data_IF_226458568263
#
_entry.id   IF_226458568263
#
_cell.length_a   1.000
_cell.length_b   1.000
_cell.length_c   1.000
_cell.angle_alpha   90.00
_cell.angle_beta   90.00
_cell.angle_gamma   90.00
#
_symmetry.space_group_name_H-M   'P 1'
#
loop_
_entity.id
_entity.type
_entity.pdbx_description
1 polymer ?
#
# COMPACT_ATOMS: atom_id res chain seq x y z
N UNK A 1 -25.57 33.06 27.46
CA UNK A 1 -24.63 32.21 27.27
C UNK A 1 -25.74 30.74 27.47
N UNK A 2 -26.54 29.96 27.42
CA UNK A 2 -27.00 28.77 27.17
C UNK A 2 -27.17 28.35 25.85
N UNK A 3 -26.96 29.21 24.61
CA UNK A 3 -27.49 29.28 23.11
C UNK A 3 -26.09 28.67 22.58
N UNK A 4 -25.05 29.43 22.67
CA UNK A 4 -24.24 28.62 22.17
C UNK A 4 -23.26 27.47 22.48
N UNK A 5 -23.75 26.97 24.03
CA UNK A 5 -23.54 25.70 24.22
C UNK A 5 -24.42 24.57 23.51
N UNK A 6 -25.56 24.99 22.88
CA UNK A 6 -26.54 24.16 22.55
C UNK A 6 -26.52 24.09 21.12
N UNK A 7 -26.11 25.14 20.38
CA UNK A 7 -25.43 24.67 18.83
C UNK A 7 -24.28 23.87 18.72
N UNK A 8 -23.45 24.09 19.91
CA UNK A 8 -22.16 23.18 19.86
C UNK A 8 -22.42 21.58 19.78
N UNK A 9 -23.19 21.38 20.69
CA UNK A 9 -23.95 19.56 21.57
C UNK A 9 -24.52 19.23 20.12
N UNK A 10 -25.65 20.29 19.65
CA UNK A 10 -26.28 20.01 18.42
C UNK A 10 -25.11 19.70 17.07
N UNK A 11 -24.55 20.94 17.22
CA UNK A 11 -23.75 20.13 15.72
C UNK A 11 -22.46 19.20 16.25
N UNK A 12 -21.87 18.47 17.34
CA UNK A 12 -21.86 17.34 17.75
C UNK A 12 -22.27 16.20 17.34
N UNK A 13 -23.50 16.51 17.71
CA UNK A 13 -24.72 15.26 17.66
C UNK A 13 -24.68 15.17 16.14
N UNK A 14 -25.07 15.98 15.73
CA UNK A 14 -25.13 15.90 14.12
C UNK A 14 -23.94 15.12 13.21
N UNK A 15 -22.76 15.46 13.94
CA UNK A 15 -21.05 15.33 13.30
C UNK A 15 -21.45 14.00 13.81
N UNK A 16 -21.58 13.23 14.78
CA UNK A 16 -21.62 11.81 15.38
C UNK A 16 -22.90 11.15 14.75
N UNK A 17 -24.06 11.61 14.34
CA UNK A 17 -24.66 10.86 13.51
C UNK A 17 -24.35 10.52 11.98
N UNK A 18 -23.65 11.69 11.42
CA UNK A 18 -23.18 11.80 9.97
C UNK A 18 -21.27 10.71 10.27
N UNK A 19 -20.78 10.46 11.13
CA UNK A 19 -19.74 9.86 11.17
C UNK A 19 -20.45 8.59 11.55
N UNK A 20 -21.59 7.90 11.93
CA UNK A 20 -22.15 6.75 12.35
C UNK A 20 -22.84 6.63 11.29
N UNK A 21 -23.30 7.04 10.28
CA UNK A 21 -23.93 6.48 8.88
C UNK A 21 -22.64 6.36 8.05
N UNK A 22 -21.53 7.69 7.87
CA UNK A 22 -20.52 6.99 7.11
C UNK A 22 -19.85 5.55 7.10
N UNK A 23 -20.06 5.38 8.41
CA UNK A 23 -19.48 3.89 9.02
C UNK A 23 -20.28 2.49 8.96
N UNK A 24 -21.66 2.55 8.40
CA UNK A 24 -22.42 1.54 7.75
C UNK A 24 -20.95 0.60 7.09
N UNK A 25 -21.41 -0.44 7.18
CA UNK A 25 -20.42 -1.44 6.06
C UNK A 25 -21.12 -1.79 4.40
N UNK A 26 -20.84 -1.58 3.52
CA UNK A 26 -21.65 -1.70 2.56
C UNK A 26 -22.58 -3.09 2.33
N UNK A 27 -23.88 -3.36 2.24
CA UNK A 27 -24.68 -3.94 1.50
C UNK A 27 -23.99 -5.46 0.87
N UNK A 28 -23.93 -6.59 1.60
CA UNK A 28 -23.44 -7.52 1.04
C UNK A 28 -23.84 -7.43 -0.46
N UNK A 29 -25.11 -7.24 -1.00
CA UNK A 29 -25.18 -7.86 -2.86
C UNK A 29 -24.14 -6.30 -3.45
N UNK A 30 -24.34 -5.67 -2.88
CA UNK A 30 -23.44 -4.59 -3.41
C UNK A 30 -22.04 -4.58 -3.42
N UNK A 31 -21.05 -5.74 -2.67
CA UNK A 31 -20.32 -6.30 -2.42
C UNK A 31 -19.73 -7.60 -3.43
N UNK A 32 -20.81 -8.07 -3.68
CA UNK A 32 -20.63 -9.25 -4.49
C UNK A 32 -21.18 -8.61 -6.10
N UNK A 33 -21.77 -7.71 -6.48
CA UNK A 33 -22.30 -7.69 -7.55
C UNK A 33 -20.82 -7.28 -8.62
N UNK A 34 -20.13 -6.63 -7.84
CA UNK A 34 -18.80 -6.97 -9.29
C UNK A 34 -18.07 -7.79 -9.45
N UNK A 35 -18.42 -8.65 -8.13
CA UNK A 35 -17.99 -10.53 -8.63
C UNK A 35 -19.09 -11.12 -9.85
N UNK A 36 -20.23 -10.80 -9.46
CA UNK A 36 -21.33 -11.47 -10.96
C UNK A 36 -20.65 -10.78 -12.35
N UNK A 37 -20.70 -9.31 -12.16
CA UNK A 37 -20.17 -8.70 -12.83
C UNK A 37 -19.39 -9.06 -13.97
N UNK A 38 -17.98 -9.50 -12.85
CA UNK A 38 -16.51 -9.91 -13.67
C UNK A 38 -16.81 -11.57 -13.87
N UNK A 39 -17.54 -12.35 -13.38
CA UNK A 39 -17.76 -13.12 -14.37
C UNK A 39 -18.31 -13.63 -15.40
N UNK A 40 -19.57 -12.45 -15.26
CA UNK A 40 -20.31 -12.05 -16.76
C UNK A 40 -19.15 -12.08 -17.58
N UNK A 41 -18.11 -11.26 -17.51
CA UNK A 41 -17.15 -10.68 -18.58
C UNK A 41 -16.52 -12.00 -18.61
N UNK A 42 -16.16 -13.06 -18.03
CA UNK A 42 -15.07 -13.98 -18.11
C UNK A 42 -16.08 -14.94 -19.02
N UNK A 43 -17.49 -15.30 -18.97
CA UNK A 43 -18.47 -15.82 -19.72
C UNK A 43 -18.53 -15.70 -20.80
N UNK A 44 -19.10 -14.17 -21.01
CA UNK A 44 -19.07 -13.43 -22.54
C UNK A 44 -17.84 -13.80 -23.10
N UNK A 45 -16.84 -13.20 -22.87
CA UNK A 45 -15.50 -13.60 -23.73
C UNK A 45 -15.21 -15.20 -23.76
N UNK A 46 -15.18 -15.81 -22.90
CA UNK A 46 -15.23 -17.00 -23.36
C UNK A 46 -15.96 -17.79 -24.49
N UNK A 47 -17.59 -17.50 -24.63
CA UNK A 47 -18.65 -17.72 -25.50
C UNK A 47 -17.51 -17.02 -27.15
N UNK A 48 -17.33 -15.96 -26.85
CA UNK A 48 -17.13 -15.07 -28.01
C UNK A 48 -15.88 -15.82 -29.07
N UNK A 49 -14.82 -16.02 -27.85
CA UNK A 49 -13.69 -17.00 -28.71
C UNK A 49 -13.98 -18.33 -28.72
N UNK A 50 -14.47 -19.29 -27.97
CA UNK A 50 -14.94 -20.37 -28.36
C UNK A 50 -15.90 -20.89 -29.49
N UNK A 51 -17.45 -19.86 -29.40
CA UNK A 51 -18.12 -20.40 -29.85
C UNK A 51 -18.47 -19.58 -31.06
N UNK A 52 -17.27 -18.26 -31.24
CA UNK A 52 -17.92 -17.39 -32.76
C UNK A 52 -16.82 -17.35 -33.41
N UNK A 53 -15.34 -17.78 -32.76
CA UNK A 53 -14.51 -17.54 -33.24
C UNK A 53 -13.44 -18.92 -33.61
N UNK A 54 -13.09 -19.80 -32.49
CA UNK A 54 -12.53 -21.23 -32.51
C UNK A 54 -13.46 -22.21 -33.37
N UNK A 55 -14.83 -22.31 -33.07
CA UNK A 55 -15.92 -23.03 -33.39
C UNK A 55 -15.91 -23.03 -35.64
N UNK A 56 -16.14 -21.61 -35.12
CA UNK A 56 -16.36 -21.21 -36.72
C UNK A 56 -15.10 -22.05 -37.79
N UNK A 57 -13.81 -21.32 -37.31
CA UNK A 57 -12.34 -21.98 -37.87
C UNK A 57 -12.46 -23.10 -37.89
N UNK A 58 -12.77 -24.27 -37.08
CA UNK A 58 -12.78 -25.60 -37.17
C UNK A 58 -14.02 -26.16 -38.12
N UNK A 59 -15.10 -25.63 -37.96
CA UNK A 59 -16.14 -25.88 -39.31
C UNK A 59 -15.61 -25.63 -40.64
N UNK A 60 -14.68 -24.51 -40.79
CA UNK A 60 -13.67 -24.44 -42.18
C UNK A 60 -14.56 -23.56 -42.53
N UNK A 61 -15.60 -22.43 -41.52
CA UNK A 61 -15.75 -21.21 -42.11
C UNK A 61 -15.11 -20.10 -42.34
N UNK A 62 -13.99 -20.05 -42.19
CA UNK A 62 -13.64 -18.75 -41.63
C UNK A 62 -11.87 -19.26 -42.54
N UNK A 63 -11.82 -18.35 -43.76
CA UNK A 63 -10.29 -18.36 -44.59
C UNK A 63 -9.56 -18.26 -44.13
N UNK A 64 -8.19 -18.96 -44.38
CA UNK A 64 -7.01 -18.73 -43.93
C UNK A 64 -6.31 -19.15 -41.97
N UNK A 65 -6.79 -20.12 -41.84
CA UNK A 65 -6.44 -20.74 -40.82
C UNK A 65 -7.12 -22.51 -40.79
N UNK A 66 -6.67 -23.44 -40.67
CA UNK A 66 -7.15 -24.75 -40.71
C UNK A 66 -7.85 -25.32 -39.52
N UNK A 67 -8.26 -26.39 -39.58
CA UNK A 67 -8.94 -27.06 -38.54
C UNK A 67 -8.15 -27.16 -37.71
N UNK A 68 -6.88 -27.62 -37.21
CA UNK A 68 -5.44 -27.91 -36.56
C UNK A 68 -5.46 -26.61 -35.77
N UNK A 69 -5.11 -25.45 -36.22
CA UNK A 69 -5.07 -24.16 -36.03
C UNK A 69 -6.19 -23.68 -35.14
N UNK A 70 -7.50 -24.05 -34.94
CA UNK A 70 -8.79 -23.51 -34.72
C UNK A 70 -8.24 -24.27 -32.91
N UNK A 71 -8.47 -25.87 -33.38
CA UNK A 71 -7.96 -27.04 -32.10
C UNK A 71 -7.06 -26.47 -31.26
N UNK A 72 -6.18 -25.98 -32.15
CA UNK A 72 -4.81 -25.60 -30.81
C UNK A 72 -4.93 -24.23 -30.60
N UNK A 73 -5.82 -23.02 -30.90
CA UNK A 73 -5.87 -22.08 -30.01
C UNK A 73 -7.28 -22.18 -29.07
N UNK A 74 -8.05 -23.51 -29.55
CA UNK A 74 -8.75 -23.25 -28.62
C UNK A 74 -8.39 -24.17 -27.08
N UNK A 75 -7.15 -25.35 -27.46
CA UNK A 75 -6.92 -25.96 -25.93
C UNK A 75 -5.95 -24.90 -25.63
N UNK A 76 -5.35 -24.02 -25.94
CA UNK A 76 -4.37 -23.18 -25.08
C UNK A 76 -5.76 -21.99 -24.61
N UNK A 77 -6.47 -21.22 -25.08
CA UNK A 77 -7.47 -20.54 -24.32
C UNK A 77 -8.35 -21.37 -23.51
N UNK A 78 -8.54 -22.70 -23.35
CA UNK A 78 -8.94 -23.33 -22.57
C UNK A 78 -8.60 -23.34 -21.26
N UNK A 79 -6.96 -23.83 -21.38
CA UNK A 79 -5.92 -23.62 -20.38
C UNK A 79 -5.58 -22.81 -19.54
N UNK A 80 -5.70 -21.61 -20.09
CA UNK A 80 -5.48 -19.97 -19.53
C UNK A 80 -6.69 -19.68 -18.59
N UNK A 81 -8.25 -19.93 -19.68
CA UNK A 81 -9.26 -19.90 -18.86
C UNK A 81 -9.12 -20.51 -17.71
N UNK A 82 -9.38 -21.94 -17.41
CA UNK A 82 -9.11 -22.57 -16.19
C UNK A 82 -8.37 -22.06 -15.23
N UNK A 83 -6.94 -22.11 -15.95
CA UNK A 83 -6.13 -21.27 -14.82
C UNK A 83 -6.46 -19.80 -13.97
N UNK A 84 -7.40 -18.78 -14.80
CA UNK A 84 -7.92 -17.80 -14.27
C UNK A 84 -8.93 -17.86 -13.72
N UNK A 85 -9.84 -19.11 -13.86
CA UNK A 85 -11.26 -18.93 -13.15
C UNK A 85 -10.44 -19.68 -12.10
N UNK A 86 -9.52 -20.88 -11.85
CA UNK A 86 -9.04 -21.10 -10.42
C UNK A 86 -8.17 -20.21 -9.63
N UNK A 87 -7.75 -18.77 -10.30
CA UNK A 87 -7.05 -17.90 -9.66
C UNK A 87 -8.39 -17.06 -8.84
N UNK A 88 -9.17 -16.87 -9.67
CA UNK A 88 -10.24 -15.62 -9.35
C UNK A 88 -11.25 -16.31 -8.13
N UNK A 89 -11.22 -17.98 -8.43
CA UNK A 89 -12.18 -18.47 -7.29
C UNK A 89 -10.99 -18.27 -6.00
N UNK A 90 -9.94 -18.93 -6.06
CA UNK A 90 -9.36 -19.03 -4.96
C UNK A 90 -9.21 -17.26 -4.15
N UNK A 91 -8.80 -16.48 -4.59
CA UNK A 91 -9.78 -14.72 -4.35
C UNK A 91 -10.55 -14.70 -3.57
N UNK A 92 -11.44 -14.93 -4.91
CA UNK A 92 -12.67 -14.66 -4.23
C UNK A 92 -13.27 -15.44 -2.91
N UNK A 93 -12.89 -16.60 -2.89
CA UNK A 93 -13.33 -17.50 -1.65
C UNK A 93 -12.74 -17.41 -0.32
N UNK A 94 -10.89 -17.14 -0.94
CA UNK A 94 -10.64 -16.77 0.46
C UNK A 94 -10.29 -15.49 1.11
N UNK A 95 -10.69 -15.84 2.59
CA UNK A 95 -11.62 -14.65 3.24
C UNK A 95 -9.73 -13.89 3.21
N UNK A 96 -9.76 -12.05 3.97
CA UNK A 96 -8.65 -11.71 3.65
C UNK A 96 -7.74 -11.75 5.17
N UNK A 97 -8.77 -12.18 6.25
CA UNK A 97 -7.84 -12.37 7.80
C UNK A 97 -8.78 -10.84 8.12
N UNK A 98 -9.61 -11.29 9.07
CA UNK A 98 -9.66 -10.16 10.05
C UNK A 98 -9.92 -10.32 11.57
N UNK A 99 -9.43 -9.04 11.49
CA UNK A 99 -8.64 -8.83 12.99
C UNK A 99 -9.60 -9.44 14.50
N UNK A 100 -10.78 -9.31 13.84
CA UNK A 100 -12.41 -9.35 15.02
C UNK A 100 -11.76 -11.06 15.19
N UNK A 101 -11.52 -11.78 14.31
CA UNK A 101 -11.27 -13.32 14.57
C UNK A 101 -10.30 -13.73 15.55
N UNK A 102 -9.27 -13.08 16.37
CA UNK A 102 -8.17 -13.04 16.69
C UNK A 102 -7.79 -12.19 18.27
N UNK A 103 -8.42 -10.85 18.06
CA UNK A 103 -8.53 -10.06 19.31
C UNK A 103 -9.54 -9.71 19.79
N UNK A 104 -9.93 -9.63 21.13
CA UNK A 104 -11.18 -9.17 21.72
C UNK A 104 -11.06 -7.88 21.50
N UNK A 105 -12.84 -7.18 21.84
CA UNK A 105 -13.06 -5.80 22.06
C UNK A 105 -12.29 -5.75 23.21
N UNK A 106 -11.69 -4.60 23.10
CA UNK A 106 -11.24 -3.57 24.41
C UNK A 106 -11.29 -1.62 24.22
N UNK A 107 -11.77 -1.59 25.58
CA UNK A 107 -11.91 0.00 25.87
C UNK A 107 -10.51 0.61 25.48
N UNK A 108 -10.38 1.64 25.25
CA UNK A 108 -9.98 2.75 24.34
C UNK A 108 -8.41 2.75 25.09
N UNK A 109 -7.38 2.99 24.83
CA UNK A 109 -6.22 3.01 25.81
C UNK A 109 -6.01 4.38 26.61
N UNK A 110 -5.71 4.48 27.59
CA UNK A 110 -5.81 5.76 28.25
C UNK A 110 -4.30 6.68 27.56
N UNK A 111 -4.45 7.94 27.38
CA UNK A 111 -3.74 8.68 26.51
C UNK A 111 -2.34 9.05 27.90
N UNK A 112 -1.12 8.67 27.19
CA UNK A 112 0.09 9.34 28.21
C UNK A 112 -0.75 10.83 28.67
N UNK A 113 -0.10 10.90 29.99
CA UNK A 113 -0.35 12.01 30.77
C UNK A 113 0.59 13.39 29.65
N UNK A 114 0.03 14.70 29.73
CA UNK A 114 0.31 16.02 29.33
C UNK A 114 2.09 16.01 29.39
N UNK A 115 2.64 15.35 28.47
CA UNK A 115 4.24 16.42 28.87
C UNK A 115 4.15 17.67 29.70
N UNK A 116 4.39 18.18 30.86
CA UNK A 116 4.68 19.32 31.14
C UNK A 116 6.09 19.62 30.91
N UNK A 117 6.15 20.92 30.23
CA UNK A 117 6.84 21.34 29.72
C UNK A 117 7.83 21.86 31.14
N UNK A 118 9.02 21.08 31.38
CA UNK A 118 9.81 21.34 32.68
C UNK A 118 10.22 22.42 32.62
N UNK A 119 9.60 23.98 33.15
CA UNK A 119 10.17 25.28 33.06
C UNK A 119 11.64 24.73 33.90
N UNK A 120 12.38 25.66 33.12
CA UNK A 120 14.01 25.74 33.58
C UNK A 120 13.49 27.16 33.66
N UNK A 121 13.55 27.05 34.89
CA UNK A 121 13.95 28.70 35.86
C UNK A 121 15.38 29.28 35.18
N UNK A 122 15.33 30.25 34.41
CA UNK A 122 16.74 30.83 33.93
C UNK A 122 16.12 31.88 35.08
N UNK A 123 17.29 32.42 35.85
CA UNK A 123 17.00 33.86 37.07
C UNK A 123 17.75 35.31 35.98
N UNK A 124 16.42 35.96 35.54
CA UNK A 124 16.81 37.32 35.14
C UNK A 124 15.95 38.23 35.80
N UNK A 125 16.41 39.11 36.58
CA UNK A 125 16.30 40.30 36.72
C UNK A 125 14.57 40.75 37.38
N UNK A 126 14.41 41.50 38.04
CA UNK A 126 12.93 42.42 38.69
C UNK A 126 12.86 43.04 37.40
N UNK A 127 11.44 43.61 36.89
CA UNK A 127 11.05 44.37 36.98
C UNK A 127 9.38 44.25 37.26
N UNK A 128 8.86 44.63 38.27
CA UNK A 128 7.19 45.02 38.33
C UNK A 128 6.52 45.22 37.20
N UNK A 129 5.37 44.28 36.95
CA UNK A 129 3.92 45.28 36.90
C UNK A 129 3.02 43.80 36.49
N UNK A 130 1.59 44.61 37.35
CA UNK A 130 0.68 44.00 37.74
C UNK A 130 -0.60 43.31 36.69
N UNK A 131 -1.54 42.59 37.00
CA UNK A 131 -2.42 42.13 36.66
C UNK A 131 -2.88 41.69 35.03
N UNK A 132 -3.05 40.16 34.83
CA UNK A 132 -4.69 40.04 33.84
C UNK A 132 -5.42 39.15 34.37
N UNK A 133 -6.21 39.12 34.73
CA UNK A 133 -7.63 37.98 35.41
C UNK A 133 -8.06 37.11 33.78
N UNK A 134 -7.32 36.70 33.20
CA UNK A 134 -8.23 35.47 31.91
C UNK A 134 -8.56 34.40 32.31
N UNK A 135 -9.33 33.79 32.33
CA UNK A 135 -9.31 32.50 31.54
C UNK A 135 -8.44 31.34 31.10
N UNK A 136 -7.53 30.67 31.24
CA UNK A 136 -6.49 30.16 30.29
C UNK A 136 -7.62 29.03 29.40
N UNK A 137 -8.07 29.53 28.31
CA UNK A 137 -8.72 28.76 27.69
C UNK A 137 -7.50 27.60 27.18
N UNK A 138 -7.98 26.33 27.33
CA UNK A 138 -7.27 25.18 26.16
C UNK A 138 -7.37 25.87 24.82
N UNK A 139 -6.35 25.79 24.02
CA UNK A 139 -6.83 25.87 22.65
C UNK A 139 -7.47 24.93 21.89
N UNK A 140 -8.80 25.14 20.88
CA UNK A 140 -9.88 24.50 20.52
C UNK A 140 -8.83 23.42 19.56
N UNK A 141 -7.64 23.41 19.41
CA UNK A 141 -6.80 22.91 18.05
C UNK A 141 -6.54 21.04 18.81
N UNK A 142 -6.14 21.27 20.26
CA UNK A 142 -5.92 19.82 21.10
C UNK A 142 -7.09 18.74 21.11
N UNK A 143 -8.72 19.33 21.04
CA UNK A 143 -9.56 18.46 20.99
C UNK A 143 -9.64 17.81 19.57
N UNK A 144 -9.31 18.16 18.45
CA UNK A 144 -8.91 17.56 16.98
C UNK A 144 -7.58 16.71 16.40
N UNK A 145 -6.75 17.02 17.05
CA UNK A 145 -5.71 15.99 16.77
C UNK A 145 -5.64 14.45 17.36
N UNK A 146 -6.58 14.22 18.12
CA UNK A 146 -7.13 13.03 18.83
C UNK A 146 -8.01 12.49 17.66
N UNK A 147 -8.97 13.19 16.85
CA UNK A 147 -10.11 12.61 16.48
C UNK A 147 -9.66 12.23 14.87
N UNK A 148 -8.52 13.42 14.14
CA UNK A 148 -8.31 13.25 12.90
C UNK A 148 -7.59 11.98 12.48
N UNK A 149 -7.02 11.54 13.20
CA UNK A 149 -6.17 10.23 13.53
C UNK A 149 -6.89 8.78 12.85
N UNK A 150 -8.47 9.11 12.68
CA UNK A 150 -9.59 8.02 12.69
C UNK A 150 -9.97 8.23 11.09
N UNK A 151 -9.59 9.15 9.99
CA UNK A 151 -10.02 9.09 9.30
C UNK A 151 -8.50 8.38 7.90
N UNK A 152 -9.47 7.14 7.45
CA UNK A 152 -8.69 6.54 6.24
C UNK A 152 -8.00 7.48 5.21
N UNK A 153 -8.68 8.51 5.04
CA UNK A 153 -8.28 9.58 3.90
C UNK A 153 -7.55 10.42 4.07
N UNK A 154 -6.81 10.94 5.30
CA UNK A 154 -6.03 11.75 5.92
C UNK A 154 -4.88 10.92 5.68
N UNK A 155 -3.44 10.69 4.98
CA UNK A 155 -2.52 10.14 4.76
C UNK A 155 -1.60 11.15 4.89
N UNK A 156 -1.88 12.49 5.10
CA UNK A 156 -1.43 13.39 5.12
C UNK A 156 -1.04 14.49 5.56
N UNK A 157 -1.88 14.36 7.18
CA UNK A 157 -1.57 15.64 8.45
C UNK A 157 -1.62 15.24 9.93
N UNK A 158 -0.25 14.68 9.76
CA UNK A 158 0.35 15.00 11.34
C UNK A 158 1.78 15.74 11.51
N UNK A 159 1.49 17.20 10.90
CA UNK A 159 3.29 17.52 10.58
C UNK A 159 3.25 18.99 11.57
N UNK A 160 2.17 19.59 11.94
CA UNK A 160 1.62 21.04 12.34
C UNK A 160 1.57 20.86 13.65
N UNK A 161 3.16 20.66 14.01
CA UNK A 161 3.72 21.35 15.47
C UNK A 161 4.77 21.94 15.47
N UNK A 162 5.11 23.12 15.36
CA UNK A 162 6.40 23.40 15.89
C UNK A 162 7.09 23.47 16.86
N UNK A 163 8.32 22.42 16.97
CA UNK A 163 9.37 22.57 18.37
C UNK A 163 10.14 21.59 18.51
N UNK A 164 11.06 22.45 18.80
CA UNK A 164 12.43 21.98 19.37
C UNK A 164 14.04 21.61 18.80
N UNK A 165 14.80 22.56 18.46
CA UNK A 165 15.86 22.08 17.13
C UNK A 165 16.49 20.92 17.92
N UNK A 166 16.82 19.97 16.59
CA UNK A 166 18.02 19.81 16.76
C UNK A 166 19.32 19.95 16.16
N UNK A 167 20.40 20.22 17.04
CA UNK A 167 21.47 20.70 16.42
C UNK A 167 21.69 20.37 15.21
N UNK A 168 21.84 20.86 14.14
CA UNK A 168 22.84 19.84 12.66
C UNK A 168 24.35 19.89 12.77
N UNK A 169 24.06 18.70 13.56
CA UNK A 169 25.90 18.21 13.62
C UNK A 169 26.42 18.54 11.71
N UNK A 170 27.24 19.39 11.42
CA UNK A 170 27.79 18.98 10.43
C UNK A 170 28.99 17.23 10.47
N UNK A 171 29.53 16.62 9.62
CA UNK A 171 30.45 16.00 9.54
C UNK A 171 31.83 16.61 10.27
N UNK A 172 32.76 16.54 10.72
CA UNK A 172 33.71 16.91 11.04
C UNK A 172 34.99 15.97 10.13
N UNK A 173 35.56 16.88 9.55
CA UNK A 173 36.50 16.23 8.80
C UNK A 173 37.81 15.83 9.78
N UNK A 174 38.10 14.27 9.62
CA UNK A 174 38.87 13.55 9.83
C UNK A 174 40.04 14.05 8.99
N UNK A 175 41.72 13.83 9.31
CA UNK A 175 42.83 14.21 8.20
C UNK A 175 43.15 13.77 7.07
N UNK A 176 42.10 13.74 5.62
CA UNK A 176 42.92 13.46 4.41
C UNK A 176 42.24 14.01 3.49
N UNK A 177 42.71 15.25 2.47
CA UNK A 177 41.98 16.13 1.53
C UNK A 177 41.06 15.28 1.00
N UNK A 178 39.64 16.06 1.29
CA UNK A 178 38.47 15.17 0.83
C UNK A 178 38.59 15.28 -1.42
N UNK A 179 37.90 14.11 -1.22
CA UNK A 179 38.02 14.16 -2.90
C UNK A 179 36.93 15.16 -3.29
N UNK A 180 37.44 15.36 -4.85
CA UNK A 180 36.39 16.35 -5.50
C UNK A 180 34.74 16.32 -5.19
N UNK A 181 34.89 15.03 -5.14
CA UNK A 181 33.53 14.09 -5.23
C UNK A 181 32.83 14.49 -3.69
N UNK A 182 33.47 14.35 -2.62
CA UNK A 182 33.09 14.82 -1.14
C UNK A 182 33.06 16.51 -1.19
N UNK A 183 33.65 17.03 -1.51
CA UNK A 183 33.23 19.13 -1.49
C UNK A 183 32.09 19.17 -1.98
N UNK A 184 31.65 18.64 -3.84
CA UNK A 184 30.56 18.71 -3.87
C UNK A 184 29.30 18.18 -3.19
N UNK A 185 29.50 17.14 -2.58
CA UNK A 185 28.33 16.87 -1.43
C UNK A 185 27.97 17.26 -0.67
N UNK A 186 29.42 18.31 -0.02
CA UNK A 186 29.14 19.16 1.59
C UNK A 186 28.38 20.28 0.66
N UNK A 187 28.74 20.46 -0.20
CA UNK A 187 28.49 22.08 -0.65
C UNK A 187 26.53 22.14 -1.10
N UNK A 188 26.47 20.90 -1.71
CA UNK A 188 25.08 20.84 -1.88
C UNK A 188 24.50 20.43 -0.31
N UNK A 189 24.90 19.86 0.32
CA UNK A 189 24.59 19.26 1.68
C UNK A 189 24.46 21.18 2.20
N UNK A 190 25.03 22.03 2.57
CA UNK A 190 25.02 22.86 2.99
C UNK A 190 24.30 23.85 2.56
N UNK A 191 23.83 23.93 0.86
CA UNK A 191 22.96 24.52 0.32
C UNK A 191 21.48 24.40 1.06
N UNK A 192 21.03 22.75 1.08
CA UNK A 192 20.51 22.60 1.67
C UNK A 192 19.52 22.83 2.73
N UNK A 193 20.62 22.73 3.68
CA UNK A 193 20.38 22.84 5.13
C UNK A 193 20.14 24.24 5.56
N UNK A 194 21.03 25.16 4.91
CA UNK A 194 20.87 26.61 4.60
C UNK A 194 19.12 27.54 4.65
N UNK A 195 18.62 26.48 3.91
CA UNK A 195 16.74 26.53 3.56
C UNK A 195 16.39 25.57 5.08
N UNK A 196 16.96 24.85 5.28
CA UNK A 196 16.88 23.98 7.02
C UNK A 196 15.54 22.64 6.15
N UNK A 197 16.42 22.40 4.64
CA UNK A 197 16.03 21.04 3.77
C UNK A 197 16.70 20.25 4.12
N UNK A 198 15.95 19.04 5.70
CA UNK A 198 17.02 18.23 5.57
C UNK A 198 16.09 16.63 5.09
N UNK A 199 16.45 15.57 5.62
CA UNK A 199 15.38 14.40 5.60
C UNK A 199 15.01 14.64 6.81
N UNK A 200 13.36 14.37 7.26
CA UNK A 200 12.87 14.24 8.51
C UNK A 200 12.05 13.15 8.70
N UNK A 201 12.21 11.93 8.96
CA UNK A 201 11.30 10.98 9.67
C UNK A 201 10.00 11.43 10.24
N UNK A 202 9.21 10.49 10.41
CA UNK A 202 7.88 10.62 11.32
C UNK A 202 7.91 10.50 12.75
N UNK A 203 7.77 11.05 13.75
CA UNK A 203 8.06 10.69 14.87
C UNK A 203 7.42 10.08 15.63
N UNK A 204 5.64 9.81 15.31
CA UNK A 204 4.77 9.30 16.03
C UNK A 204 5.38 8.00 16.01
N UNK A 205 4.72 7.22 17.17
CA UNK A 205 5.08 5.93 17.68
C UNK A 205 4.04 5.39 17.18
N UNK A 206 3.68 5.02 16.15
CA UNK A 206 2.99 4.21 15.12
C UNK A 206 2.87 2.86 15.63
N UNK A 207 3.46 2.43 16.71
CA UNK A 207 3.54 1.11 17.36
C UNK A 207 3.02 1.46 18.61
N UNK A 208 3.04 2.05 19.20
CA UNK A 208 1.98 2.39 19.87
C UNK A 208 0.30 1.94 20.43
N UNK A 209 -0.06 1.39 21.60
CA UNK A 209 -1.37 1.13 21.35
C UNK A 209 -2.19 2.38 20.75
N UNK A 210 -2.49 3.59 21.50
CA UNK A 210 -2.71 4.63 21.46
C UNK A 210 -3.08 5.08 20.03
N UNK A 211 -1.74 4.63 19.18
CA UNK A 211 -1.99 5.15 17.83
C UNK A 211 -2.34 3.84 17.10
N UNK A 212 -2.94 2.85 17.79
CA UNK A 212 -3.34 1.24 17.03
C UNK A 212 -4.71 0.92 17.33
N UNK A 213 -5.18 1.67 17.99
CA UNK A 213 -6.48 1.42 18.05
C UNK A 213 -7.47 1.86 17.33
N UNK A 214 -8.63 1.23 16.96
CA UNK A 214 -10.09 1.40 16.21
C UNK A 214 -11.04 1.26 16.99
N UNK A 215 -11.72 2.46 17.05
CA UNK A 215 -12.91 2.92 17.54
C UNK A 215 -14.30 2.25 17.13
N UNK A 216 -14.23 2.01 15.76
CA UNK A 216 -15.35 1.22 15.18
C UNK A 216 -15.29 0.19 15.88
N UNK A 217 -14.05 -0.70 15.54
CA UNK A 217 -14.00 -2.36 15.89
C UNK A 217 -13.92 -2.46 16.98
N UNK A 218 -14.16 -1.40 18.55
CA UNK A 218 -13.08 -1.26 19.49
C UNK A 218 -12.35 -2.58 19.78
N UNK A 219 -11.27 -2.60 19.32
CA UNK A 219 -10.05 -3.58 19.21
C UNK A 219 -8.54 -2.82 18.80
N UNK A 220 -7.75 -3.14 19.23
CA UNK A 220 -6.33 -2.68 19.33
C UNK A 220 -5.65 -3.61 17.92
N UNK A 221 -5.50 -2.95 16.76
CA UNK A 221 -5.22 -3.19 15.59
C UNK A 221 -4.43 -4.36 15.90
N UNK A 222 -3.74 -5.44 15.26
CA UNK A 222 -2.26 -6.09 15.14
C UNK A 222 -1.73 -5.44 14.10
N UNK A 223 -0.61 -5.66 14.17
CA UNK A 223 0.89 -4.74 13.64
C UNK A 223 -0.19 -4.78 11.66
N UNK A 224 0.18 -3.75 11.34
CA UNK A 224 -0.03 -3.72 9.62
C UNK A 224 -1.68 -3.68 9.42
N UNK A 225 -2.27 -3.83 10.56
CA UNK A 225 -4.22 -3.93 9.82
C UNK A 225 -4.74 -2.71 10.08
N UNK A 226 -5.64 -2.28 9.10
CA UNK A 226 -6.23 -1.40 9.23
C UNK A 226 -7.49 -1.86 8.99
N UNK A 227 -8.63 -0.32 9.25
CA UNK A 227 -10.18 -0.68 9.26
C UNK A 227 -10.87 -0.26 7.75
N UNK A 228 -11.20 -1.15 7.19
CA UNK A 228 -11.95 -1.10 5.61
C UNK A 228 -13.22 -0.61 5.88
N UNK A 229 -13.38 0.78 5.30
CA UNK A 229 -14.74 1.53 5.47
C UNK A 229 -15.76 0.52 5.10
N UNK A 230 -15.19 0.41 3.67
CA UNK A 230 -16.55 -0.59 2.65
C UNK A 230 -16.32 -1.89 3.38
N UNK A 231 -16.09 -2.91 3.98
CA UNK A 231 -15.73 -4.04 4.61
C UNK A 231 -16.59 -4.28 6.53
N UNK A 232 -16.40 -2.59 6.50
CA UNK A 232 -16.89 -1.91 8.20
C UNK A 232 -16.37 -2.76 8.79
N UNK A 233 -14.75 -3.34 8.99
CA UNK A 233 -14.38 -3.98 9.75
C UNK A 233 -12.64 -4.25 9.57
N UNK A 234 -11.57 -4.54 10.44
CA UNK A 234 -10.16 -4.24 10.74
C UNK A 234 -9.70 -6.08 10.26
N UNK A 235 -8.99 -5.51 8.75
CA UNK A 235 -8.01 -6.57 8.09
C UNK A 235 -6.48 -6.36 8.32
N UNK A 236 -6.56 -8.02 8.44
CA UNK A 236 -4.95 -8.29 8.87
C UNK A 236 -4.23 -7.47 7.43
N UNK A 237 -3.01 -7.26 8.09
CA UNK A 237 -1.69 -6.75 6.70
C UNK A 237 -2.48 -6.48 5.32
N UNK A 238 -3.92 -5.50 5.94
CA UNK A 238 -4.50 -4.52 4.85
C UNK A 238 -3.70 -4.37 3.78
N UNK A 239 -4.29 -4.32 2.44
CA UNK A 239 -3.73 -3.32 1.19
C UNK A 239 -4.43 -3.01 0.88
N UNK A 240 -5.62 -3.44 0.28
CA UNK A 240 -6.53 -2.72 -0.38
C UNK A 240 -7.93 -3.14 -0.30
N UNK A 241 -9.03 -2.31 -0.73
CA UNK A 241 -10.46 -2.89 -0.83
C UNK A 241 -10.40 -3.39 -2.27
N UNK A 242 -10.67 -4.68 -2.93
CA UNK A 242 -10.98 -4.27 -4.61
C UNK A 242 -12.36 -5.13 -4.60
N UNK A 243 -13.05 -4.19 -5.55
CA UNK A 243 -14.30 -4.28 -5.92
C UNK A 243 -14.34 -5.53 -6.96
N UNK A 244 -13.59 -5.51 -7.53
CA UNK A 244 -13.43 -6.71 -8.40
C UNK A 244 -13.46 -7.91 -7.74
N UNK A 245 -13.11 -8.38 -6.72
CA UNK A 245 -13.58 -9.59 -6.06
C UNK A 245 -14.44 -9.58 -4.78
N UNK A 246 -15.13 -8.24 -4.74
CA UNK A 246 -15.77 -8.30 -3.86
C UNK A 246 -15.33 -8.61 -2.00
N UNK A 247 -14.47 -7.97 -1.95
CA UNK A 247 -14.11 -8.41 -0.86
C UNK A 247 -12.78 -7.28 -0.71
N UNK A 248 -11.61 -7.22 0.85
CA UNK A 248 -10.21 -6.94 0.68
C UNK A 248 -9.48 -7.87 0.40
N UNK A 249 -8.13 -7.69 -0.04
CA UNK A 249 -7.09 -7.76 -0.29
C UNK A 249 -6.55 -7.71 1.20
N UNK A 250 -5.65 -8.91 1.49
CA UNK A 250 -5.15 -9.01 3.14
C UNK A 250 -4.12 -10.52 3.36
N UNK A 251 -3.42 -10.28 4.52
CA UNK A 251 -2.36 -11.45 4.84
C UNK A 251 -3.50 -12.24 4.08
N UNK A 252 -3.98 -13.08 4.22
CA UNK A 252 -4.87 -14.75 3.70
C UNK A 252 -4.83 -15.05 2.11
N UNK A 253 -5.11 -13.73 1.58
CA UNK A 253 -5.51 -13.68 0.40
C UNK A 253 -4.73 -13.02 -0.96
N UNK A 254 -3.58 -12.50 0.00
CA UNK A 254 -2.71 -11.32 -1.05
C UNK A 254 -1.76 -12.47 -2.12
N UNK A 255 -1.92 -13.57 -1.68
CA UNK A 255 -1.29 -14.80 -2.62
C UNK A 255 -2.16 -14.44 -3.57
N UNK A 256 -2.96 -15.37 -3.78
CA UNK A 256 -3.84 -15.53 -4.64
C UNK A 256 -4.46 -13.95 -5.87
N UNK A 257 -4.28 -12.97 -5.08
CA UNK A 257 -4.77 -11.82 -5.95
C UNK A 257 -3.39 -11.84 -6.58
N UNK A 258 -2.37 -12.23 -6.57
CA UNK A 258 -0.81 -11.84 -7.23
C UNK A 258 -1.12 -12.73 -8.61
N UNK A 259 -1.23 -14.04 -8.11
CA UNK A 259 -1.48 -15.36 -9.03
C UNK A 259 -2.90 -15.02 -10.04
N UNK A 260 -3.64 -14.18 -9.59
CA UNK A 260 -5.15 -13.89 -10.02
C UNK A 260 -4.29 -12.74 -11.18
N UNK A 261 -3.86 -12.10 -11.28
CA UNK A 261 -3.33 -10.64 -11.66
C UNK A 261 -2.63 -11.28 -13.26
N UNK A 262 -1.77 -12.07 -12.68
CA UNK A 262 -0.65 -12.83 -13.56
C UNK A 262 -2.12 -13.81 -14.35
N UNK A 263 -2.35 -14.85 -13.80
CA UNK A 263 -3.36 -15.76 -14.73
C UNK A 263 -4.19 -14.98 -15.87
N UNK A 264 -5.30 -13.70 -15.34
CA UNK A 264 -5.83 -12.51 -15.81
C UNK A 264 -4.73 -12.24 -16.87
N UNK A 265 -3.43 -11.51 -16.69
CA UNK A 265 -2.85 -10.56 -17.56
C UNK A 265 -2.29 -12.22 -19.10
N UNK A 266 -1.85 -13.20 -18.95
CA UNK A 266 -1.90 -14.37 -19.59
C UNK A 266 -2.83 -14.38 -20.18
N UNK A 267 -3.54 -14.39 -19.60
CA UNK A 267 -5.37 -14.74 -20.23
C UNK A 267 -5.53 -13.72 -21.58
N UNK A 268 -5.68 -12.52 -20.81
CA UNK A 268 -6.11 -11.15 -22.26
C UNK A 268 -4.87 -10.81 -22.97
N UNK A 269 -3.58 -11.43 -22.85
CA UNK A 269 -2.72 -10.87 -23.53
C UNK A 269 -2.40 -12.09 -24.82
N UNK A 270 -3.04 -13.22 -24.54
CA UNK A 270 -3.35 -14.05 -25.44
C UNK A 270 -4.88 -14.00 -26.49
N UNK A 271 -5.83 -13.86 -25.80
CA UNK A 271 -6.76 -13.27 -26.43
C UNK A 271 -6.81 -12.53 -27.44
N UNK A 272 -5.73 -11.39 -26.72
CA UNK A 272 -5.75 -9.80 -27.62
C UNK A 272 -5.02 -10.02 -28.55
N UNK A 273 -3.45 -10.97 -28.55
CA UNK A 273 -2.78 -11.27 -29.71
C UNK A 273 -3.61 -11.79 -30.57
N UNK A 274 -4.16 -12.83 -30.58
CA UNK A 274 -5.15 -13.87 -31.25
C UNK A 274 -5.94 -12.98 -32.14
N UNK A 275 -6.59 -12.21 -31.78
CA UNK A 275 -7.85 -11.41 -31.80
C UNK A 275 -7.10 -10.21 -32.89
N UNK A 276 -6.21 -9.48 -32.92
CA UNK A 276 -5.30 -8.33 -33.37
C UNK A 276 -5.28 -9.39 -34.77
N UNK A 277 -3.98 -10.24 -34.67
CA UNK A 277 -3.61 -11.17 -35.66
C UNK A 277 -4.67 -11.28 -36.76
N UNK A 278 -5.74 -11.88 -36.40
CA UNK A 278 -7.09 -12.37 -37.29
C UNK A 278 -8.11 -10.85 -37.78
N UNK A 279 -7.96 -9.89 -36.78
CA UNK A 279 -8.32 -8.81 -36.91
C UNK A 279 -7.62 -7.90 -38.77
N UNK A 280 -6.68 -7.84 -38.11
CA UNK A 280 -5.27 -7.82 -39.12
C UNK A 280 -5.65 -8.57 -40.64
N UNK A 281 -5.78 -9.86 -40.71
CA UNK A 281 -5.89 -10.52 -41.48
C UNK A 281 -7.26 -10.44 -42.34
N UNK A 282 -8.25 -10.19 -41.52
CA UNK A 282 -9.42 -10.02 -41.72
C UNK A 282 -9.66 -8.35 -42.94
N UNK A 283 -8.80 -7.58 -42.44
CA UNK A 283 -8.99 -6.14 -42.78
C UNK A 283 -7.86 -6.42 -43.85
N UNK A 284 -6.78 -6.87 -44.03
CA UNK A 284 -6.35 -7.07 -45.23
C UNK A 284 -6.70 -7.91 -46.74
N UNK A 285 -7.68 -8.92 -46.44
CA UNK A 285 -8.59 -9.34 -47.05
C UNK A 285 -10.09 -8.97 -47.77
N UNK A 286 -10.42 -7.80 -47.30
CA UNK A 286 -11.15 -6.91 -47.10
C UNK A 286 -12.77 -7.80 -46.56
N UNK A 287 -12.51 -8.77 -45.72
CA UNK A 287 -13.49 -9.72 -44.84
C UNK A 287 -14.49 -8.68 -43.86
N UNK A 288 -15.29 -9.07 -43.52
CA UNK A 288 -16.64 -8.28 -42.68
C UNK A 288 -15.60 -8.67 -40.90
N UNK A 289 -15.36 -7.51 -40.18
CA UNK A 289 -15.08 -7.55 -38.71
C UNK A 289 -16.38 -7.97 -37.78
N UNK A 290 -16.75 -9.22 -36.85
CA UNK A 290 -17.24 -9.29 -35.90
C UNK A 290 -17.66 -8.23 -35.40
N UNK A 291 -18.21 -7.27 -34.52
CA UNK A 291 -18.48 -6.64 -33.94
C UNK A 291 -17.95 -6.94 -32.09
N UNK A 292 -18.79 -7.90 -31.75
CA UNK A 292 -17.97 -8.84 -30.56
C UNK A 292 -17.09 -9.33 -30.75
N UNK A 293 -15.83 -9.74 -31.52
CA UNK A 293 -14.47 -9.85 -31.85
C UNK A 293 -13.89 -8.24 -31.33
N UNK A 294 -14.31 -7.16 -31.99
CA UNK A 294 -13.94 -6.36 -32.04
C UNK A 294 -13.94 -5.66 -30.34
N UNK A 295 -14.88 -5.78 -29.71
CA UNK A 295 -15.37 -5.57 -28.46
C UNK A 295 -14.53 -6.39 -27.24
N UNK A 296 -14.68 -7.53 -27.63
CA UNK A 296 -13.51 -8.41 -26.49
C UNK A 296 -12.14 -8.06 -27.24
N UNK A 297 -11.77 -7.63 -28.24
CA UNK A 297 -9.84 -7.13 -28.44
C UNK A 297 -9.87 -6.20 -27.44
N UNK A 298 -10.78 -4.87 -27.57
CA UNK A 298 -10.62 -3.80 -26.77
C UNK A 298 -10.76 -3.73 -25.04
N UNK A 299 -11.60 -5.03 -24.59
CA UNK A 299 -11.85 -5.18 -23.35
C UNK A 299 -10.53 -6.05 -23.12
N UNK A 300 -10.30 -6.95 -23.68
CA UNK A 300 -8.73 -7.73 -23.27
C UNK A 300 -7.87 -6.51 -23.14
N UNK A 301 -6.96 -6.16 -23.97
CA UNK A 301 -6.46 -4.65 -24.01
C UNK A 301 -6.55 -3.78 -22.74
N UNK A 302 -7.43 -3.39 -22.83
CA UNK A 302 -7.78 -2.74 -21.42
C UNK A 302 -7.32 -3.37 -19.80
N UNK A 303 -7.75 -5.00 -19.95
CA UNK A 303 -8.04 -5.69 -18.74
C UNK A 303 -6.19 -6.14 -18.57
N UNK A 304 -5.76 -6.40 -20.08
CA UNK A 304 -4.08 -6.65 -19.72
C UNK A 304 -3.61 -5.76 -19.40
N UNK A 305 -3.11 -4.37 -19.94
CA UNK A 305 -2.59 -3.35 -19.22
C UNK A 305 -3.03 -2.88 -17.81
N UNK A 306 -4.37 -3.15 -17.40
CA UNK A 306 -4.49 -2.75 -16.19
C UNK A 306 -3.92 -3.97 -15.26
N UNK A 307 -4.36 -5.50 -15.55
CA UNK A 307 -3.36 -6.30 -14.76
C UNK A 307 -1.94 -7.00 -14.86
N UNK A 308 -1.63 -6.38 -16.14
CA UNK A 308 -0.25 -6.20 -16.03
C UNK A 308 1.25 -5.27 -14.94
N UNK A 309 0.03 -4.19 -14.94
CA UNK A 309 0.53 -3.14 -14.04
C UNK A 309 0.65 -3.49 -12.45
N UNK A 310 -0.57 -3.98 -12.67
CA UNK A 310 -1.01 -4.20 -11.27
C UNK A 310 -0.18 -5.47 -10.45
N UNK A 311 0.37 -6.45 -11.73
CA UNK A 311 1.06 -7.57 -11.50
C UNK A 311 2.30 -7.26 -10.77
N UNK A 312 3.27 -6.36 -11.81
CA UNK A 312 4.72 -5.50 -11.87
C UNK A 312 4.56 -4.95 -10.51
N UNK A 313 3.43 -3.77 -10.05
CA UNK A 313 3.31 -2.92 -8.55
C UNK A 313 3.26 -4.19 -7.62
N UNK A 314 2.57 -4.81 -7.42
CA UNK A 314 2.59 -5.89 -6.79
C UNK A 314 4.12 -6.67 -6.30
N UNK A 315 4.76 -7.21 -7.28
CA UNK A 315 5.38 -8.18 -7.56
C UNK A 315 7.02 -7.07 -6.79
N UNK A 316 6.98 -5.64 -7.22
CA UNK A 316 7.76 -4.43 -6.54
C UNK A 316 7.58 -4.84 -4.96
N UNK A 317 6.09 -4.08 -4.81
CA UNK A 317 5.66 -3.90 -2.81
C UNK A 317 6.28 -5.21 -2.28
N UNK A 318 5.32 -6.17 -2.84
CA UNK A 318 6.17 -7.79 -2.01
C UNK A 318 6.97 -7.90 -1.66
N UNK A 319 8.29 -7.62 -3.06
CA UNK A 319 9.83 -7.28 -2.90
C UNK A 319 10.25 -6.57 -2.07
N UNK A 320 9.39 -5.93 -1.22
CA UNK A 320 10.09 -4.30 -0.71
C UNK A 320 9.60 -4.86 0.78
N UNK A 321 8.60 -5.87 1.02
CA UNK A 321 7.45 -6.20 2.24
C UNK A 321 6.78 -5.46 2.61
N UNK A 322 5.89 -4.24 1.30
CA UNK A 322 5.31 -3.62 1.42
C UNK A 322 3.89 -3.90 1.11
N UNK A 323 2.71 -3.27 1.67
CA UNK A 323 1.23 -3.36 1.31
C UNK A 323 1.02 -2.05 0.61
N UNK A 324 0.01 -1.93 -0.11
CA UNK A 324 -0.15 -0.76 -1.14
C UNK A 324 -0.35 0.68 -0.20
N UNK A 325 -0.79 0.46 1.10
CA UNK A 325 -1.03 1.07 1.70
C UNK A 325 0.51 2.16 2.87
N UNK A 326 0.95 0.93 2.58
CA UNK A 326 2.69 1.35 3.21
C UNK A 326 3.22 2.09 2.51
N UNK A 327 3.00 1.76 0.73
CA UNK A 327 4.03 2.19 -0.45
C UNK A 327 3.67 3.69 -0.55
N UNK A 328 2.25 3.87 -0.16
CA UNK A 328 1.17 5.45 -0.95
C UNK A 328 2.28 6.13 0.45
N UNK A 329 2.29 5.60 1.46
CA UNK A 329 2.98 6.37 2.79
C UNK A 329 4.22 6.68 2.62
N UNK A 330 5.25 5.81 1.92
CA UNK A 330 6.48 5.70 1.36
C UNK A 330 6.60 6.60 0.22
N UNK A 331 6.09 6.83 -0.55
CA UNK A 331 5.87 7.54 -1.61
C UNK A 331 5.57 8.64 -1.29
N UNK A 332 4.57 9.57 -0.08
CA UNK A 332 4.56 10.53 0.12
C UNK A 332 5.74 11.26 0.84
N UNK A 333 6.65 10.68 1.65
CA UNK A 333 7.73 11.17 2.12
C UNK A 333 8.54 11.30 0.76
N UNK A 334 8.83 10.30 -0.13
CA UNK A 334 9.76 10.65 -1.45
C UNK A 334 9.75 12.21 -2.02
N UNK A 335 7.74 11.93 -2.32
CA UNK A 335 7.52 13.45 -3.14
C UNK A 335 7.21 14.42 -2.21
N UNK A 336 7.16 14.78 -0.90
CA UNK A 336 7.97 15.83 0.15
C UNK A 336 9.02 15.76 0.40
N UNK A 337 10.34 14.86 0.01
CA UNK A 337 11.68 15.38 -0.23
C UNK A 337 11.95 15.82 -1.64
N UNK A 338 11.13 15.54 -2.90
CA UNK A 338 11.58 15.71 -3.74
C UNK A 338 10.92 17.86 -4.13
N UNK A 339 9.33 18.22 -3.18
CA UNK A 339 9.62 18.99 -3.08
C UNK A 339 10.26 20.22 -2.44
N UNK A 340 10.62 19.55 -1.54
CA UNK A 340 11.38 20.33 -0.67
C UNK A 340 13.15 20.72 -1.80
N UNK A 341 13.64 19.51 -2.12
CA UNK A 341 14.68 19.93 -2.62
C UNK A 341 14.47 20.93 -3.73
N UNK A 342 13.41 20.99 -4.84
CA UNK A 342 13.32 21.88 -5.53
C UNK A 342 13.18 23.27 -5.07
N UNK A 343 13.08 23.62 -3.74
CA UNK A 343 13.28 24.68 -3.41
C UNK A 343 14.56 25.39 -3.42
N UNK A 344 14.84 24.10 -3.33
CA UNK A 344 16.74 24.38 -3.34
C UNK A 344 17.42 24.36 -4.02
N UNK A 345 17.32 23.51 -5.09
CA UNK A 345 17.71 23.26 -6.49
C UNK A 345 17.21 22.96 -7.36
N UNK A 346 17.07 23.77 -9.07
CA UNK A 346 16.67 24.11 -10.31
C UNK A 346 16.24 22.53 -10.63
N UNK A 347 15.45 22.86 -11.80
CA UNK A 347 14.66 21.63 -12.48
C UNK A 347 16.32 20.51 -13.36
N UNK A 348 16.68 21.67 -13.92
CA UNK A 348 17.76 20.54 -14.36
C UNK A 348 18.99 20.24 -13.15
N UNK A 349 18.86 20.58 -12.13
CA UNK A 349 20.18 20.04 -10.97
C UNK A 349 20.08 18.88 -10.37
N UNK A 350 19.52 17.88 -11.63
CA UNK A 350 19.46 16.78 -10.59
C UNK A 350 20.14 15.46 -10.11
N UNK A 351 21.61 15.70 -10.83
CA UNK A 351 22.98 15.21 -9.74
C UNK A 351 22.74 15.98 -8.76
N UNK A 352 23.01 17.08 -8.33
CA UNK A 352 22.93 17.54 -7.10
C UNK A 352 21.46 16.86 -6.37
N UNK A 353 20.48 17.25 -6.74
CA UNK A 353 19.29 16.66 -5.86
C UNK A 353 19.62 14.84 -5.32
N UNK A 354 20.01 14.44 -6.58
CA UNK A 354 20.47 12.69 -5.99
C UNK A 354 21.80 12.71 -5.20
N UNK A 355 22.58 13.62 -5.23
CA UNK A 355 24.26 13.61 -4.25
C UNK A 355 22.99 13.62 -2.82
N UNK A 356 22.18 15.15 -2.46
CA UNK A 356 21.66 15.28 -1.26
C UNK A 356 20.88 13.90 -0.74
N UNK A 357 19.88 13.18 -1.58
CA UNK A 357 19.27 12.09 -1.10
C UNK A 357 19.96 11.25 -0.85
N UNK A 358 21.15 11.01 -1.67
CA UNK A 358 22.59 9.62 -1.07
C UNK A 358 23.09 10.54 0.08
N UNK A 359 23.50 11.26 0.56
CA UNK A 359 24.31 11.64 1.74
C UNK A 359 22.86 11.10 3.14
N UNK A 360 21.26 12.10 2.62
CA UNK A 360 20.36 11.50 3.93
C UNK A 360 20.22 9.97 3.91
N UNK A 361 20.21 8.79 2.78
CA UNK A 361 20.75 7.45 2.34
C UNK A 361 21.31 6.85 3.67
N UNK A 362 22.86 7.96 3.80
CA UNK A 362 23.67 7.29 4.42
C UNK A 362 23.56 7.86 5.69
N UNK A 363 22.60 8.99 6.13
CA UNK A 363 22.29 8.68 7.55
C UNK A 363 21.83 8.45 8.26
N UNK A 364 20.25 7.52 7.14
CA UNK A 364 19.03 7.09 7.54
C UNK A 364 18.86 6.03 7.25
N UNK A 365 19.86 5.60 5.86
CA UNK A 365 18.79 4.49 5.08
C UNK A 365 17.91 4.83 4.31
N UNK A 366 18.07 3.98 2.98
CA UNK A 366 16.66 4.34 2.03
C UNK A 366 15.21 3.96 1.99
N UNK A 367 14.90 4.99 1.76
CA UNK A 367 13.04 5.29 2.22
C UNK A 367 12.48 3.87 1.91
N UNK A 368 12.75 2.65 0.92
CA UNK A 368 11.73 1.82 0.65
C UNK A 368 12.06 0.41 1.23
N UNK A 369 13.74 0.53 1.60
CA UNK A 369 14.42 -0.60 2.37
C UNK A 369 14.68 -0.37 4.24
N UNK A 370 15.48 0.26 4.22
CA UNK A 370 16.29 0.51 5.64
C UNK A 370 15.01 1.56 6.36
N UNK A 371 14.25 2.38 5.85
CA UNK A 371 13.08 3.12 6.30
C UNK A 371 12.01 2.53 6.14
N UNK A 372 11.92 1.12 5.46
CA UNK A 372 10.85 0.09 5.62
C UNK A 372 10.78 -0.34 7.22
N UNK A 373 9.67 -0.15 8.17
CA UNK A 373 9.24 -0.47 9.13
C UNK A 373 9.55 -2.20 8.89
N UNK A 374 8.58 -2.47 8.30
CA UNK A 374 8.73 -4.08 7.87
C UNK A 374 9.33 -4.72 6.96
N UNK A 375 10.65 -4.39 6.61
CA UNK A 375 11.46 -5.13 5.79
C UNK A 375 12.29 -6.06 6.23
N UNK A 376 12.08 -7.19 5.66
CA UNK A 376 12.41 -8.29 5.45
C UNK A 376 14.40 -8.80 5.74
N UNK A 377 14.95 -7.47 4.80
CA UNK A 377 16.50 -7.63 4.77
C UNK A 377 16.38 -7.70 3.75
N UNK A 378 16.01 -9.01 2.48
CA UNK A 378 16.07 -9.08 1.13
C UNK A 378 15.16 -9.08 0.76
N UNK A 379 15.07 -9.12 -0.78
CA UNK A 379 13.62 -8.91 -1.78
C UNK A 379 13.11 -10.57 -2.32
N UNK A 380 13.79 -11.37 -1.50
CA UNK A 380 13.47 -12.43 -1.86
C UNK A 380 12.85 -13.12 -0.73
N UNK A 381 13.13 -12.70 0.34
CA UNK A 381 12.32 -13.09 1.76
C UNK A 381 11.12 -12.53 1.88
N UNK A 382 11.51 -10.69 1.28
CA UNK A 382 9.41 -10.36 1.31
C UNK A 382 8.87 -10.65 0.28
N UNK A 383 8.83 -11.24 -1.15
CA UNK A 383 8.67 -11.96 -1.88
C UNK A 383 7.61 -13.47 -0.81
N UNK A 384 9.01 -14.38 -0.04
CA UNK A 384 8.56 -15.66 0.19
C UNK A 384 7.67 -15.46 1.43
N UNK A 385 7.62 -14.28 2.16
CA UNK A 385 6.45 -13.85 2.84
C UNK A 385 4.93 -14.18 2.42
N UNK A 386 4.28 -14.10 1.58
CA UNK A 386 3.63 -13.41 0.84
C UNK A 386 3.35 -15.02 0.34
N UNK A 387 4.51 -15.62 -0.86
CA UNK A 387 4.53 -16.63 -2.11
C UNK A 387 4.72 -18.14 -1.24
N UNK A 388 5.27 -17.93 -0.28
CA UNK A 388 6.14 -19.39 0.46
C UNK A 388 7.06 -19.54 -0.09
N UNK A 389 8.07 -20.34 0.29
CA UNK A 389 9.68 -20.82 0.13
C UNK A 389 10.12 -21.18 -1.75
N UNK A 390 10.84 -20.82 -2.08
CA UNK A 390 10.80 -21.62 -3.55
C UNK A 390 11.17 -22.94 -3.59
N UNK A 391 12.12 -23.36 -2.58
CA UNK A 391 12.03 -23.92 -2.26
C UNK A 391 10.92 -25.46 -1.73
N UNK A 392 11.07 -26.59 -1.99
CA UNK A 392 9.50 -27.55 -1.59
C UNK A 392 9.96 -27.72 0.36
N UNK A 393 8.60 -27.64 1.20
CA UNK A 393 8.98 -27.45 2.20
C UNK A 393 7.60 -27.82 3.02
N UNK A 394 7.55 -28.02 4.25
CA UNK A 394 6.13 -28.75 4.82
C UNK A 394 5.36 -27.54 4.51
N UNK A 395 5.48 -26.40 4.65
CA UNK A 395 4.38 -24.74 4.56
C UNK A 395 4.12 -24.89 3.07
N UNK A 396 5.59 -25.05 2.14
CA UNK A 396 5.19 -24.91 0.45
C UNK A 396 5.29 -26.20 -0.12
N UNK A 397 4.50 -27.36 -0.25
CA UNK A 397 4.88 -28.24 -0.49
C UNK A 397 5.08 -28.26 -2.14
N UNK A 398 4.73 -27.39 -2.63
CA UNK A 398 4.84 -27.06 -4.24
C UNK A 398 5.90 -26.49 -4.35
N UNK A 399 6.52 -25.58 -3.53
CA UNK A 399 7.83 -24.35 -4.02
C UNK A 399 7.22 -23.32 -4.52
N UNK A 400 8.41 -23.10 -6.10
CA UNK A 400 8.02 -22.10 -7.07
C UNK A 400 7.14 -22.30 -7.65
N UNK A 401 6.46 -23.47 -7.93
CA UNK A 401 4.53 -23.83 -8.55
C UNK A 401 3.82 -23.20 -8.05
N UNK A 402 4.07 -22.98 -6.43
CA UNK A 402 2.76 -21.68 -5.96
C UNK A 402 3.23 -20.53 -6.10
N UNK A 403 4.08 -20.08 -6.69
CA UNK A 403 4.61 -18.64 -7.16
C UNK A 403 3.69 -18.32 -8.19
N UNK A 404 3.07 -19.38 -9.16
CA UNK A 404 2.34 -19.00 -10.44
C UNK A 404 0.84 -19.68 -10.36
N UNK A 405 0.62 -20.93 -9.21
CA UNK A 405 -0.49 -21.72 -9.45
C UNK A 405 -0.68 -21.05 -7.91
N UNK A 406 -2.22 -21.13 -7.82
CA UNK A 406 -2.86 -20.68 -7.00
C UNK A 406 -2.93 -21.83 -5.84
N UNK A 407 -1.93 -22.17 -5.26
CA UNK A 407 -1.80 -23.44 -4.39
C UNK A 407 -2.33 -23.02 -2.92
N UNK A 408 -2.75 -23.50 -2.25
CA UNK A 408 -2.79 -23.29 -1.08
C UNK A 408 -1.46 -23.66 -0.16
N UNK A 409 -0.76 -22.42 0.86
CA UNK A 409 0.09 -22.94 1.87
C UNK A 409 -0.23 -23.54 3.13
N UNK A 410 0.41 -24.06 3.64
CA UNK A 410 0.08 -25.45 4.52
C UNK A 410 1.04 -24.61 5.37
N UNK A 411 0.54 -23.32 5.83
CA UNK A 411 1.11 -22.85 7.32
C UNK A 411 0.69 -22.78 8.55
N UNK A 412 1.42 -23.35 9.42
CA UNK A 412 1.17 -24.30 11.01
C UNK A 412 0.26 -23.98 11.31
N UNK A 413 0.30 -22.08 11.51
CA UNK A 413 -0.90 -21.37 12.12
C UNK A 413 -1.77 -20.31 11.33
N UNK A 414 -2.32 -20.78 10.16
CA UNK A 414 -3.07 -20.43 9.34
C UNK A 414 -3.87 -19.38 10.24
N UNK A 415 -4.10 -19.43 11.42
CA UNK A 415 -4.96 -19.05 11.92
C UNK A 415 -4.58 -16.90 12.67
N UNK A 416 -2.98 -17.54 12.93
CA UNK A 416 -2.04 -16.58 13.59
C UNK A 416 -1.00 -15.78 12.09
N UNK A 417 -1.41 -16.28 10.78
CA UNK A 417 -1.42 -15.43 9.26
C UNK A 417 -1.85 -13.70 9.65
N UNK A 418 -0.92 -13.16 9.97
CA UNK A 418 -1.11 -11.40 9.80
C UNK A 418 -1.34 -10.92 11.02
N UNK A 419 -0.88 -11.64 12.22
CA UNK A 419 -0.93 -11.24 13.61
C UNK A 419 0.18 -10.43 13.90
N UNK A 420 1.65 -11.52 13.56
CA UNK A 420 2.69 -10.95 14.20
C UNK A 420 3.68 -11.11 13.17
N UNK A 421 4.63 -9.75 12.58
CA UNK A 421 5.45 -9.08 11.83
C UNK A 421 6.81 -8.95 12.79
N UNK A 422 7.79 -9.19 12.03
CA UNK A 422 9.19 -9.28 12.51
C UNK A 422 9.50 -7.28 12.06
N UNK A 423 9.99 -6.65 13.03
CA UNK A 423 10.29 -5.28 13.20
C UNK A 423 11.91 -5.46 12.81
N UNK A 424 11.79 -4.24 11.82
CA UNK A 424 13.01 -3.47 11.05
C UNK A 424 13.68 -3.29 12.52
N UNK A 425 15.22 -3.80 12.78
CA UNK A 425 15.40 -3.59 13.96
C UNK A 425 16.30 -1.73 13.71
N UNK A 426 16.46 -1.54 12.72
CA UNK A 426 16.21 0.21 12.25
C UNK A 426 15.50 1.33 13.07
N UNK A 427 14.38 0.79 13.67
CA UNK A 427 12.76 1.30 14.51
C UNK A 427 13.00 1.05 15.59
N UNK A 428 12.57 1.94 16.77
CA UNK A 428 12.39 1.92 17.82
C UNK A 428 11.41 1.07 18.41
N UNK A 429 10.87 0.71 19.48
CA UNK A 429 9.89 -0.16 19.85
C UNK A 429 8.78 0.24 19.55
N UNK A 430 8.52 1.79 19.30
CA UNK A 430 7.58 2.72 19.55
C UNK A 430 7.31 2.85 18.05
N UNK A 431 7.87 2.09 16.65
CA UNK A 431 7.93 2.78 15.67
C UNK A 431 8.34 4.04 14.72
N UNK A 432 9.49 4.41 15.71
CA UNK A 432 10.36 5.49 15.46
C UNK A 432 11.37 5.66 14.67
N UNK A 433 11.89 5.77 13.31
CA UNK A 433 13.02 5.46 12.49
C UNK A 433 14.01 6.05 13.14
N UNK A 434 14.95 5.20 13.43
CA UNK A 434 16.61 5.62 13.81
C UNK A 434 17.34 6.34 13.07
N UNK A 435 18.54 6.89 13.66
CA UNK A 435 19.94 7.35 12.76
C UNK A 435 20.99 5.84 12.91
N UNK A 436 21.55 6.05 11.43
CA UNK A 436 22.21 4.80 11.47
C UNK A 436 23.15 4.55 12.47
N UNK A 437 23.86 5.68 13.12
CA UNK A 437 24.67 5.49 14.59
C UNK A 437 24.00 4.82 15.61
N UNK A 438 22.70 4.67 16.01
CA UNK A 438 21.73 4.12 17.15
C UNK A 438 21.23 2.78 16.75
N UNK A 439 21.90 1.91 15.06
CA UNK A 439 21.62 0.98 14.73
C UNK A 439 22.25 -0.10 15.29
N UNK A 440 21.87 -1.30 15.29
CA UNK A 440 22.51 -2.80 15.68
C UNK A 440 23.84 -2.13 14.69
N UNK A 441 25.11 -3.30 15.26
CA UNK A 441 26.05 -2.85 14.50
C UNK A 441 26.72 -3.32 13.75
N UNK A 442 26.13 -4.82 13.27
CA UNK A 442 25.65 -5.73 11.82
C UNK A 442 25.04 -5.02 11.01
N UNK A 443 24.27 -3.62 10.98
CA UNK A 443 23.54 -3.38 10.64
C UNK A 443 23.83 -1.99 9.71
N UNK A 444 25.13 -1.19 10.36
CA UNK A 444 25.44 0.04 10.61
C UNK A 444 25.84 0.14 8.63
#
# INVERSE_FOLDING_TARGET
MPEICRVIEEAKFTAREQRAAKNKPQPWIVLKLMVFITTGIMGYAAYVYIGRFCVEIIKGKRNGASKGTGIALLTVFCLLLLWMLWAYAMVVLTAPGFARDHVPQCPPPVPPPPIRPSYVHSPANGVHDQDDHSCRRQPYEQMYAVNDAHDPHNSGVTDAFPRLDPEVSLPTNNSFGPSAKDTRAYNDLQRAASKRVTRRPPTTPVLAPEYRYCSRCLLLKPYRAHHCRVCGTCVLKYDHHCPWIGQCVGARNQKYFVNFNLATAMFTSYTLSTFIVYTVRSSNNNEDLDPQQILITALSGLFFIFTITLFLSHIRMLALSLTTVESLRQQSMKDREDHMLADVFGFWELRSKRRVKAEWDKEWGRIDREGNMWWAGSNLQGWEETMGSAKRTKENPWGWLSWILPFRLNRKNYTETGMNYQLNPRFDKEGRWRRRNEWPEDLR
#
